data_IF_966338924126
#
_entry.id   IF_966338924126
#
_cell.length_a   1.000
_cell.length_b   1.000
_cell.length_c   1.000
_cell.angle_alpha   90.00
_cell.angle_beta   90.00
_cell.angle_gamma   90.00
#
_symmetry.space_group_name_H-M   'P 1'
#
loop_
_entity.id
_entity.type
_entity.pdbx_description
1 polymer ?
#
# COMPACT_ATOMS: atom_id res chain seq x y z
N UNK A 1 8.76 -6.75 -8.22
CA UNK A 1 7.48 -8.24 -8.04
C UNK A 1 5.95 -7.17 -9.23
N UNK A 2 5.58 -7.97 -9.88
CA UNK A 2 4.10 -7.42 -10.48
C UNK A 2 2.92 -7.00 -9.72
N UNK A 3 2.71 -6.09 -9.95
CA UNK A 3 1.39 -5.36 -9.08
C UNK A 3 0.45 -6.04 -8.63
N UNK A 4 -0.07 -7.03 -9.79
CA UNK A 4 -1.19 -8.02 -9.61
C UNK A 4 -0.49 -9.06 -8.70
N UNK A 5 0.30 -8.96 -8.16
CA UNK A 5 0.91 -10.00 -7.17
C UNK A 5 0.18 -9.09 -5.56
N UNK A 6 0.56 -8.12 -5.39
CA UNK A 6 -0.23 -7.21 -4.66
C UNK A 6 -1.18 -6.88 -4.17
N UNK A 7 -2.06 -7.13 -5.39
CA UNK A 7 -3.90 -7.42 -4.88
C UNK A 7 -4.38 -7.93 -3.56
N UNK A 8 -3.58 -8.97 -3.80
CA UNK A 8 -3.98 -10.24 -2.16
C UNK A 8 -3.56 -9.50 -1.25
N UNK A 9 -2.67 -8.49 -1.34
CA UNK A 9 -2.13 -7.53 0.32
C UNK A 9 -2.62 -6.46 0.42
N UNK A 10 -3.54 -6.16 -0.53
CA UNK A 10 -4.16 -4.65 -0.45
C UNK A 10 -5.32 -4.83 0.67
N UNK A 11 -5.46 -3.88 1.48
CA UNK A 11 -5.90 -3.70 2.24
C UNK A 11 -6.10 -4.39 4.02
N UNK A 12 -4.93 -5.26 3.79
CA UNK A 12 -4.24 -6.10 5.07
C UNK A 12 -3.32 -5.37 5.75
N UNK A 13 -2.99 -5.55 7.17
CA UNK A 13 -2.10 -5.61 7.57
C UNK A 13 -0.48 -6.54 7.19
N UNK A 14 0.33 -6.48 6.60
CA UNK A 14 1.37 -6.97 5.87
C UNK A 14 2.63 -6.38 7.01
N UNK A 15 3.47 -7.29 6.45
CA UNK A 15 5.14 -7.05 6.46
C UNK A 15 5.58 -7.10 4.96
N UNK A 16 6.49 -5.88 4.49
CA UNK A 16 7.11 -5.71 3.46
C UNK A 16 8.51 -5.48 3.76
N UNK A 17 9.31 -6.15 2.87
CA UNK A 17 10.66 -5.72 2.89
C UNK A 17 10.72 -5.14 1.24
N UNK A 18 11.75 -4.54 1.64
CA UNK A 18 11.92 -3.12 0.37
C UNK A 18 13.08 -3.31 -0.13
N UNK A 19 13.15 -3.45 -1.21
CA UNK A 19 14.56 -3.79 -2.48
C UNK A 19 15.67 -2.82 -1.55
N UNK A 20 15.72 -1.57 -0.96
CA UNK A 20 16.40 -0.89 -0.08
C UNK A 20 17.15 -2.03 0.98
N UNK A 21 16.61 -3.01 1.49
CA UNK A 21 16.83 -4.21 2.59
C UNK A 21 16.02 -3.97 3.83
N UNK A 22 15.13 -2.72 3.86
CA UNK A 22 14.22 -1.97 4.95
C UNK A 22 12.88 -3.19 5.00
N UNK A 23 12.80 -3.53 6.13
CA UNK A 23 10.99 -3.76 6.37
C UNK A 23 10.57 -2.90 6.95
N UNK A 24 9.00 -2.84 6.55
CA UNK A 24 8.10 -2.17 7.07
C UNK A 24 6.66 -2.63 7.24
N UNK A 25 6.03 -2.24 8.10
CA UNK A 25 4.75 -2.96 8.71
C UNK A 25 3.56 -1.52 8.33
N UNK A 26 2.79 -2.11 7.76
CA UNK A 26 1.21 -1.16 7.68
C UNK A 26 0.72 -2.13 6.47
N UNK A 27 -0.06 -1.29 5.35
CA UNK A 27 -0.90 -1.23 4.73
C UNK A 27 -1.23 -0.94 3.24
N UNK A 28 -1.17 -1.63 2.28
CA UNK A 28 -0.79 -0.79 0.79
C UNK A 28 -2.14 -1.17 0.00
N UNK A 29 -2.45 -0.09 -0.44
CA UNK A 29 -3.75 0.07 -1.37
C UNK A 29 -3.68 1.07 -2.84
N UNK A 30 -4.14 0.43 -4.17
CA UNK A 30 -4.45 0.97 -5.06
C UNK A 30 -5.42 2.51 -4.89
N UNK A 31 -4.96 3.27 -5.64
CA UNK A 31 -6.07 4.27 -5.96
C UNK A 31 -5.37 4.75 -7.76
N UNK A 32 -7.04 4.13 -8.36
CA UNK A 32 -7.07 4.66 -9.63
C UNK A 32 -7.39 5.89 -9.59
N UNK A 33 -6.63 6.85 -10.53
CA UNK A 33 -6.63 8.24 -10.31
C UNK A 33 -6.53 8.38 -12.62
N UNK A 34 -7.79 9.15 -12.87
CA UNK A 34 -8.19 9.19 -14.04
C UNK A 34 -7.90 11.19 -13.65
N UNK A 35 -6.49 11.61 -14.50
CA UNK A 35 -5.98 12.64 -15.17
C UNK A 35 -6.25 13.14 -16.48
N UNK A 36 -7.43 13.96 -16.43
CA UNK A 36 -8.20 14.77 -17.12
C UNK A 36 -7.91 14.30 -18.62
N UNK A 37 -7.69 13.44 -19.33
CA UNK A 37 -7.08 13.33 -20.53
C UNK A 37 -6.44 12.30 -21.30
N UNK A 38 -5.88 11.44 -20.28
CA UNK A 38 -5.27 10.00 -20.53
C UNK A 38 -5.27 8.42 -20.21
N UNK A 39 -4.92 7.72 -20.35
CA UNK A 39 -5.18 6.34 -19.82
C UNK A 39 -5.02 6.05 -17.94
N UNK A 40 -6.38 5.38 -17.65
CA UNK A 40 -6.13 5.28 -15.89
C UNK A 40 -4.61 4.91 -15.43
N UNK A 41 -4.37 5.76 -14.25
CA UNK A 41 -2.85 5.66 -13.43
C UNK A 41 -3.35 5.25 -12.52
N UNK A 42 -3.12 3.50 -12.04
CA UNK A 42 -3.11 3.11 -10.42
C UNK A 42 -2.09 3.57 -9.81
N UNK A 43 -1.95 4.25 -8.72
CA UNK A 43 -0.99 4.49 -7.95
C UNK A 43 -0.94 3.64 -6.71
N UNK A 44 -0.17 3.14 -5.85
CA UNK A 44 0.43 2.56 -4.71
C UNK A 44 0.06 3.32 -3.97
N UNK A 45 -0.07 3.40 -2.56
CA UNK A 45 0.35 4.14 -1.88
C UNK A 45 0.14 2.51 -0.23
N UNK A 46 1.32 3.71 0.62
CA UNK A 46 1.57 2.57 1.68
C UNK A 46 0.94 3.62 2.80
N UNK A 47 0.16 3.24 4.32
CA UNK A 47 -0.10 3.89 5.70
C UNK A 47 0.47 2.42 6.81
N UNK A 48 1.35 3.11 8.00
CA UNK A 48 1.43 2.66 9.02
C UNK A 48 0.05 1.86 9.25
N UNK A 49 0.35 1.18 10.42
CA UNK A 49 -0.83 0.00 10.68
C UNK A 49 -1.92 1.05 11.57
N UNK A 50 -1.03 1.85 12.42
CA UNK A 50 -1.84 2.68 13.08
C UNK A 50 -2.75 4.04 12.69
N UNK A 51 -2.11 4.29 11.62
CA UNK A 51 -3.08 5.46 10.69
C UNK A 51 -3.60 4.83 9.75
N UNK A 52 -3.84 3.63 9.39
CA UNK A 52 -4.82 2.95 8.81
C UNK A 52 -5.83 2.26 9.57
N UNK A 53 -5.93 2.18 11.03
CA UNK A 53 -6.36 1.61 11.46
C UNK A 53 -7.55 2.84 12.17
N UNK A 54 -6.90 4.56 12.42
CA UNK A 54 -7.39 5.46 12.45
C UNK A 54 -8.24 5.84 11.45
N UNK A 55 -7.97 6.06 10.66
CA UNK A 55 -8.85 5.96 9.09
C UNK A 55 -9.83 5.09 8.90
N UNK A 56 -9.69 3.87 9.62
CA UNK A 56 -10.95 3.23 9.44
C UNK A 56 -11.77 3.23 10.73
N UNK A 57 -11.42 3.90 11.45
CA UNK A 57 -12.42 4.18 12.98
C UNK A 57 -12.77 5.21 12.50
N UNK A 58 -11.99 6.46 12.83
CA UNK A 58 -12.08 7.85 12.85
C UNK A 58 -12.87 8.99 11.71
N UNK A 59 -12.45 7.69 10.50
CA UNK A 59 -12.66 8.88 8.86
C UNK A 59 -11.65 9.94 8.75
N UNK A 60 -10.74 10.27 9.69
CA UNK A 60 -9.45 11.53 9.98
C UNK A 60 -8.50 11.19 8.50
N UNK A 61 -8.23 12.20 8.16
CA UNK A 61 -7.52 12.05 7.13
C UNK A 61 -5.96 11.39 7.90
N UNK A 62 -4.94 10.56 6.75
CA UNK A 62 -3.91 10.30 7.51
C UNK A 62 -2.94 10.37 6.61
N UNK A 63 -2.10 9.97 7.31
CA UNK A 63 -0.80 10.24 6.22
C UNK A 63 0.01 9.06 5.62
N UNK A 64 -0.11 9.27 4.32
CA UNK A 64 0.21 8.29 3.13
C UNK A 64 1.73 8.47 2.54
N UNK A 65 2.19 7.51 1.97
CA UNK A 65 3.67 7.53 1.64
C UNK A 65 3.71 6.64 -0.08
N UNK A 66 3.19 7.56 -0.92
CA UNK A 66 3.59 7.00 -2.66
C UNK A 66 4.53 5.75 -2.46
N UNK A 67 3.97 4.61 -2.71
CA UNK A 67 5.12 3.73 -3.20
C UNK A 67 5.20 3.01 -4.61
N UNK A 68 6.62 2.61 -4.99
CA UNK A 68 6.53 2.16 -6.18
C UNK A 68 6.51 0.65 -5.87
N UNK A 69 5.30 -0.39 -6.94
CA UNK A 69 5.68 -1.79 -6.41
C UNK A 69 6.78 -2.68 -6.90
N UNK A 70 7.94 -1.89 -7.73
CA UNK A 70 8.93 -2.32 -7.54
C UNK A 70 9.79 -2.28 -6.43
N UNK A 71 9.75 -1.50 -5.68
CA UNK A 71 10.34 -1.45 -4.51
C UNK A 71 9.72 -2.28 -3.55
N UNK A 72 9.01 -2.90 -3.57
CA UNK A 72 8.38 -4.16 -2.90
C UNK A 72 9.10 -5.84 -3.49
N UNK A 73 10.14 -5.69 -2.63
CA UNK A 73 10.95 -7.67 -2.82
C UNK A 73 9.80 -8.54 -2.16
N UNK A 74 9.10 -8.46 -1.04
CA UNK A 74 8.28 -9.78 -0.73
C UNK A 74 7.62 -9.00 0.04
N UNK A 75 6.29 -9.45 0.02
CA UNK A 75 4.86 -9.07 1.10
C UNK A 75 4.23 -10.51 1.83
N UNK A 76 4.27 -10.22 3.37
CA UNK A 76 3.65 -11.19 3.96
C UNK A 76 2.23 -10.53 4.62
N UNK A 77 0.93 -11.33 4.42
CA UNK A 77 -0.07 -10.76 5.36
C UNK A 77 0.20 -11.78 6.81
N UNK A 78 0.00 -10.39 8.05
CA UNK A 78 0.42 -10.80 9.50
C UNK A 78 -1.11 -11.14 10.03
N UNK A 79 -2.29 -10.57 9.10
CA UNK A 79 -3.76 -11.52 9.68
C UNK A 79 -3.60 -13.15 9.54
N UNK A 80 -3.67 -13.89 10.48
CA UNK A 80 -4.43 -14.79 10.69
C UNK A 80 -5.67 -15.20 10.06
#
# INVERSE_FOLDING_TARGET
MDISHLSSFTHKHCRFKLRSGKEVFGVVWEVETTNGEGDPTTSLYFASVRDYERLQQEGSPVQVIPMQPEEIVWAESMAS
#
